data_IF_714662192181
#
_entry.id   IF_714662192181
#
_cell.length_a   1.000
_cell.length_b   1.000
_cell.length_c   1.000
_cell.angle_alpha   90.00
_cell.angle_beta   90.00
_cell.angle_gamma   90.00
#
_symmetry.space_group_name_H-M   'P 1'
#
loop_
_entity.id
_entity.type
_entity.pdbx_description
1 polymer ?
#
# COMPACT_ATOMS: atom_id res chain seq x y z
N UNK A 1 -22.75 -35.34 -3.90
CA UNK A 1 -22.25 -35.22 -2.34
C UNK A 1 -21.70 -33.54 -2.62
N UNK A 2 -22.29 -33.12 -1.67
CA UNK A 2 -22.02 -31.82 -1.75
C UNK A 2 -20.64 -31.52 -1.21
N UNK A 3 -20.18 -30.32 -2.01
CA UNK A 3 -18.43 -30.00 -1.44
C UNK A 3 -18.58 -29.11 -0.11
N UNK A 4 -18.45 -29.58 0.78
CA UNK A 4 -18.26 -28.92 2.38
C UNK A 4 -17.19 -27.47 1.76
N UNK A 5 -17.93 -26.30 1.66
CA UNK A 5 -17.50 -24.83 1.66
C UNK A 5 -17.07 -24.11 3.32
N UNK A 6 -15.81 -24.41 3.25
CA UNK A 6 -14.79 -23.74 4.72
C UNK A 6 -15.53 -23.11 4.98
N UNK A 7 -16.75 -22.86 5.98
CA UNK A 7 -17.12 -21.16 6.33
C UNK A 7 -15.60 -20.21 6.71
N UNK A 8 -15.81 -18.73 5.79
CA UNK A 8 -14.48 -17.67 6.54
C UNK A 8 -14.41 -17.97 7.95
N UNK A 9 -13.07 -18.04 8.62
CA UNK A 9 -13.07 -17.89 9.88
C UNK A 9 -13.17 -16.30 10.19
N UNK A 10 -13.37 -16.03 11.38
CA UNK A 10 -14.04 -15.04 11.96
C UNK A 10 -12.96 -14.27 11.89
N UNK A 11 -11.82 -13.98 11.65
CA UNK A 11 -10.88 -12.68 11.56
C UNK A 11 -10.98 -12.29 10.35
N UNK A 12 -11.49 -13.43 8.56
CA UNK A 12 -11.53 -13.21 7.46
C UNK A 12 -12.81 -12.18 6.88
N UNK A 13 -13.88 -12.38 8.03
CA UNK A 13 -14.88 -11.37 7.76
C UNK A 13 -14.16 -9.65 8.29
N UNK A 14 -13.26 -9.76 9.00
CA UNK A 14 -13.16 -8.21 9.63
C UNK A 14 -12.85 -7.68 8.74
N UNK A 15 -11.58 -8.23 8.10
CA UNK A 15 -10.90 -7.12 6.87
C UNK A 15 -11.46 -6.56 5.55
N UNK A 16 -12.13 -7.86 5.27
CA UNK A 16 -12.89 -7.47 4.08
C UNK A 16 -14.06 -6.29 4.51
N UNK A 17 -14.80 -6.65 5.92
CA UNK A 17 -16.06 -5.76 6.10
C UNK A 17 -14.78 -4.57 6.43
N UNK A 18 -13.52 -4.38 7.07
CA UNK A 18 -12.71 -2.69 7.37
C UNK A 18 -12.79 -2.23 5.92
N UNK A 19 -12.82 -3.00 5.01
CA UNK A 19 -13.07 -2.49 2.95
C UNK A 19 -14.57 -2.07 3.18
N UNK A 20 -15.64 -2.78 3.72
CA UNK A 20 -17.02 -2.23 3.55
C UNK A 20 -17.10 -1.19 4.38
N UNK A 21 -18.08 -0.51 3.03
CA UNK A 21 -19.06 1.31 4.29
C UNK A 21 -19.89 1.08 5.16
N UNK A 22 -19.24 0.34 6.24
CA UNK A 22 -19.62 0.43 7.80
C UNK A 22 -19.50 1.56 8.35
N UNK A 23 -20.26 2.53 8.10
CA UNK A 23 -20.66 3.79 9.41
C UNK A 23 -19.52 5.41 8.90
N UNK A 24 -19.01 5.39 7.69
CA UNK A 24 -18.42 6.67 6.99
C UNK A 24 -18.92 6.46 5.31
N UNK A 25 -19.95 6.91 4.76
CA UNK A 25 -19.61 7.04 3.28
C UNK A 25 -18.23 8.30 3.30
N UNK A 26 -17.42 7.61 2.75
CA UNK A 26 -16.36 8.92 2.33
C UNK A 26 -16.01 9.63 1.78
N UNK A 27 -16.60 10.68 2.60
CA UNK A 27 -17.33 12.09 1.82
C UNK A 27 -16.22 12.81 0.67
N UNK A 28 -16.59 12.50 -0.43
CA UNK A 28 -16.37 12.19 -2.05
C UNK A 28 -16.01 13.36 -1.93
N UNK A 29 -16.46 14.82 -1.25
CA UNK A 29 -16.70 16.29 -1.69
C UNK A 29 -15.27 16.62 -0.87
N UNK A 30 -15.04 15.92 0.41
CA UNK A 30 -13.81 16.20 0.94
C UNK A 30 -12.14 15.68 0.62
N UNK A 31 -13.03 14.54 -0.60
CA UNK A 31 -11.82 13.94 -1.00
C UNK A 31 -10.99 14.27 -2.13
N UNK A 32 -12.05 15.01 -3.22
CA UNK A 32 -11.81 15.58 -3.89
C UNK A 32 -10.56 16.80 -3.99
N UNK A 33 -10.25 17.46 -2.52
CA UNK A 33 -9.06 18.31 -2.19
C UNK A 33 -7.99 17.53 -2.70
N UNK A 34 -7.91 16.69 -2.42
CA UNK A 34 -6.75 15.34 -2.53
C UNK A 34 -6.31 15.19 -4.20
N UNK A 35 -6.93 15.20 -4.92
CA UNK A 35 -7.14 14.11 -5.88
C UNK A 35 -6.18 15.24 -6.94
N UNK A 36 -5.06 14.99 -7.36
CA UNK A 36 -3.85 15.06 -8.25
C UNK A 36 -4.77 15.30 -9.52
N UNK A 37 -4.75 16.34 -10.38
CA UNK A 37 -4.83 16.46 -11.89
C UNK A 37 -4.75 15.47 -12.72
N UNK A 38 -3.00 15.18 -12.43
CA UNK A 38 -2.31 14.48 -13.27
C UNK A 38 -2.16 12.73 -12.81
N UNK A 39 -2.34 12.53 -11.91
CA UNK A 39 -2.55 11.27 -11.06
C UNK A 39 -1.06 10.70 -11.13
N UNK A 40 0.04 12.16 -10.91
CA UNK A 40 1.81 11.36 -10.76
C UNK A 40 1.74 12.75 -9.54
N UNK A 41 0.86 12.95 -8.85
CA UNK A 41 1.63 13.76 -7.62
C UNK A 41 2.78 13.12 -6.83
N UNK A 42 3.90 13.54 -6.85
CA UNK A 42 5.12 13.33 -6.08
C UNK A 42 5.71 14.23 -4.77
N UNK A 43 4.67 15.18 -4.30
CA UNK A 43 4.88 16.30 -3.47
C UNK A 43 5.17 15.26 -2.39
N UNK A 44 6.08 15.39 -1.09
CA UNK A 44 5.65 14.35 -0.21
C UNK A 44 4.90 14.52 0.93
N UNK A 45 4.55 15.98 0.90
CA UNK A 45 3.66 17.15 2.11
C UNK A 45 2.49 16.16 1.68
N UNK A 46 1.91 16.76 0.44
CA UNK A 46 0.81 15.59 -0.34
C UNK A 46 0.23 14.47 0.27
N UNK A 47 1.10 13.34 0.27
CA UNK A 47 1.67 12.11 0.26
C UNK A 47 1.35 11.99 2.09
N UNK A 48 1.82 12.72 2.70
CA UNK A 48 1.81 12.94 4.13
C UNK A 48 0.51 13.58 4.48
N UNK A 49 -0.19 14.44 3.93
CA UNK A 49 -1.45 14.75 4.09
C UNK A 49 -2.61 13.96 4.07
N UNK A 50 -2.66 13.58 2.99
CA UNK A 50 -3.93 11.81 2.82
C UNK A 50 -3.33 11.07 3.82
N UNK A 51 -2.21 10.57 3.93
CA UNK A 51 -1.64 9.45 4.86
C UNK A 51 -2.63 9.67 6.49
N UNK A 52 -1.77 11.31 6.53
CA UNK A 52 -2.59 11.88 8.08
C UNK A 52 -4.69 11.81 8.14
N UNK A 53 -5.24 12.39 7.14
CA UNK A 53 -6.17 11.75 7.17
C UNK A 53 -6.89 10.93 6.90
N UNK A 54 -6.41 9.39 7.34
CA UNK A 54 -6.36 8.06 6.99
C UNK A 54 -6.33 7.52 8.11
N UNK A 55 -5.48 8.56 9.17
CA UNK A 55 -4.99 8.32 10.93
C UNK A 55 -3.93 7.67 10.95
N UNK A 56 -3.20 7.35 10.13
CA UNK A 56 -1.66 7.31 9.57
C UNK A 56 -0.64 8.44 9.53
N UNK A 57 0.44 7.82 10.56
CA UNK A 57 1.29 9.23 10.42
C UNK A 57 2.98 8.77 10.02
N UNK A 58 3.63 9.64 9.20
CA UNK A 58 5.22 9.36 8.92
C UNK A 58 5.74 8.42 10.08
N UNK A 59 6.19 7.63 10.02
CA UNK A 59 7.33 6.87 10.55
C UNK A 59 8.49 7.62 11.02
N UNK A 60 9.08 8.19 12.62
CA UNK A 60 10.14 7.96 13.33
C UNK A 60 11.40 6.80 12.99
N UNK A 61 12.67 6.90 13.10
CA UNK A 61 13.66 5.36 13.12
C UNK A 61 13.14 4.81 13.85
N UNK A 62 13.01 5.12 15.20
CA UNK A 62 12.57 4.13 16.30
C UNK A 62 11.23 3.44 16.03
N UNK A 63 10.19 4.04 15.20
CA UNK A 63 8.70 3.27 15.00
C UNK A 63 9.32 2.74 13.61
N UNK A 64 9.87 2.97 12.47
CA UNK A 64 10.50 2.21 11.61
C UNK A 64 10.84 0.60 12.09
N UNK A 65 12.18 0.55 13.37
CA UNK A 65 12.11 -0.86 13.61
C UNK A 65 10.94 -1.25 14.68
N UNK A 66 10.09 -0.26 14.85
CA UNK A 66 9.20 -1.31 15.92
C UNK A 66 8.13 -2.04 14.59
N UNK A 67 8.02 -1.06 13.42
CA UNK A 67 6.56 -1.73 12.51
C UNK A 67 7.55 -3.08 11.96
N UNK A 68 8.97 -2.47 11.57
CA UNK A 68 9.72 -3.89 10.62
C UNK A 68 9.80 -4.70 11.88
N UNK A 69 9.61 -4.71 13.19
CA UNK A 69 9.46 -5.83 14.10
C UNK A 69 8.23 -6.78 14.13
N UNK A 70 7.42 -5.79 13.87
CA UNK A 70 5.84 -6.45 13.72
C UNK A 70 5.70 -6.79 12.28
N UNK A 71 6.10 -6.47 11.27
CA UNK A 71 6.42 -6.79 10.15
C UNK A 71 6.37 -8.81 10.08
N UNK A 72 7.85 -8.74 10.68
CA UNK A 72 8.67 -9.75 10.73
C UNK A 72 7.83 -11.13 11.23
N UNK A 73 6.92 -10.04 12.80
CA UNK A 73 6.13 -11.38 13.43
C UNK A 73 4.81 -11.83 12.40
N UNK A 74 4.82 -10.94 11.61
CA UNK A 74 3.10 -11.24 10.91
C UNK A 74 3.03 -11.75 9.61
N UNK A 75 4.45 -11.54 9.07
CA UNK A 75 4.25 -11.74 7.34
C UNK A 75 5.29 -13.13 7.34
N UNK A 76 6.38 -13.51 8.21
CA UNK A 76 7.85 -14.27 8.48
C UNK A 76 8.24 -13.87 7.49
N UNK A 77 9.23 -15.02 6.99
CA UNK A 77 10.33 -15.35 5.65
C UNK A 77 10.75 -13.89 5.70
N UNK A 78 11.69 -13.61 4.41
CA UNK A 78 12.54 -12.43 4.44
C UNK A 78 11.59 -11.19 3.77
N UNK A 79 11.44 -10.11 4.89
CA UNK A 79 10.93 -9.29 5.27
C UNK A 79 12.42 -8.16 4.90
N UNK A 80 11.70 -6.52 4.25
CA UNK A 80 12.72 -5.72 4.53
C UNK A 80 13.14 -5.58 5.33
N UNK A 81 14.27 -4.91 5.69
CA UNK A 81 14.64 -4.43 6.74
C UNK A 81 14.21 -3.45 7.19
N UNK A 82 15.03 -2.91 8.79
CA UNK A 82 14.24 -1.89 9.28
C UNK A 82 15.43 -0.54 8.26
N UNK A 83 16.79 -0.66 8.05
CA UNK A 83 17.77 0.17 7.44
C UNK A 83 17.53 0.11 6.05
N UNK A 84 16.86 -0.73 5.52
CA UNK A 84 16.04 -0.20 4.00
C UNK A 84 15.15 0.61 4.05
N UNK A 85 14.35 0.21 4.70
CA UNK A 85 12.68 1.35 5.29
C UNK A 85 13.43 2.43 5.65
N UNK A 86 14.16 2.88 6.38
CA UNK A 86 14.79 4.22 6.91
C UNK A 86 15.87 4.77 5.58
N UNK A 87 16.50 4.33 4.64
CA UNK A 87 17.11 4.52 3.54
C UNK A 87 16.15 5.50 2.42
N UNK A 88 15.25 4.64 1.87
CA UNK A 88 14.37 4.74 1.57
C UNK A 88 13.87 5.80 1.85
N UNK A 89 13.02 6.18 3.08
CA UNK A 89 12.62 7.26 4.10
C UNK A 89 13.66 8.37 3.90
N UNK A 90 14.69 8.43 4.00
CA UNK A 90 15.37 9.37 3.79
C UNK A 90 15.41 9.82 2.74
N UNK A 91 15.41 9.12 1.94
CA UNK A 91 15.27 9.61 0.25
C UNK A 91 13.67 10.33 -0.42
N UNK A 92 12.60 9.61 0.19
CA UNK A 92 11.63 10.34 -0.17
C UNK A 92 11.06 11.25 0.53
N UNK A 93 11.22 11.26 1.82
CA UNK A 93 10.23 12.16 3.11
C UNK A 93 8.77 11.55 2.90
N UNK A 94 8.51 10.55 2.58
CA UNK A 94 7.08 9.97 2.78
C UNK A 94 6.92 8.28 2.45
N UNK A 95 7.76 7.45 2.83
CA UNK A 95 7.64 6.21 2.62
C UNK A 95 7.11 5.39 3.48
N UNK A 96 7.33 5.74 4.82
CA UNK A 96 6.96 4.30 5.64
C UNK A 96 5.54 5.15 6.62
N UNK A 97 4.73 4.67 7.35
CA UNK A 97 3.91 5.20 7.86
C UNK A 97 3.31 4.12 8.67
N UNK A 98 3.03 5.36 10.01
CA UNK A 98 2.36 4.31 11.20
C UNK A 98 1.17 4.26 11.80
N UNK A 99 0.63 3.44 12.48
CA UNK A 99 -0.91 3.80 13.51
C UNK A 99 -0.63 3.49 14.51
N UNK A 100 -0.50 4.75 15.42
CA UNK A 100 -0.25 4.12 17.10
C UNK A 100 -1.48 4.18 17.87
N UNK A 101 -1.36 3.25 18.87
CA UNK A 101 -2.38 2.88 20.05
C UNK A 101 -1.41 2.74 21.27
N UNK A 102 -1.89 3.52 22.19
CA UNK A 102 -0.85 3.47 23.95
C UNK A 102 0.10 4.00 23.47
N UNK A 103 0.40 4.61 22.69
CA UNK A 103 2.18 5.34 22.15
C UNK A 103 2.79 3.91 21.93
N UNK A 104 2.07 2.55 21.31
CA UNK A 104 3.15 1.67 20.38
C UNK A 104 2.47 1.71 18.79
N UNK A 105 3.08 0.75 18.21
CA UNK A 105 3.10 0.82 17.24
C UNK A 105 2.05 -0.58 16.77
N UNK A 106 0.88 -0.26 16.22
CA UNK A 106 -0.01 -0.98 16.19
C UNK A 106 -0.05 -1.06 14.25
N UNK A 107 0.34 -0.88 13.41
CA UNK A 107 -0.09 -0.72 12.19
C UNK A 107 1.26 -0.55 11.51
N UNK A 108 1.56 -0.60 9.83
CA UNK A 108 2.47 -0.25 9.31
C UNK A 108 1.92 -0.10 7.69
N UNK A 109 2.09 0.79 6.96
CA UNK A 109 2.04 0.67 5.99
C UNK A 109 3.88 1.50 5.30
N UNK A 110 4.25 0.98 3.89
CA UNK A 110 4.99 1.23 3.50
C UNK A 110 5.11 0.76 1.91
N UNK A 111 6.04 2.01 1.15
CA UNK A 111 5.79 2.31 -0.33
C UNK A 111 6.85 3.47 -0.49
N UNK A 112 7.07 3.12 -1.89
CA UNK A 112 8.02 4.01 -2.26
C UNK A 112 7.30 4.24 -3.61
N UNK A 113 8.23 5.33 -4.47
CA UNK A 113 7.69 5.84 -5.81
C UNK A 113 9.36 5.53 -6.42
N UNK A 114 9.08 5.63 -7.54
CA UNK A 114 9.65 4.83 -8.92
C UNK A 114 10.29 5.43 -10.22
N UNK A 115 11.84 5.08 -10.16
CA UNK A 115 12.90 6.24 -11.84
C UNK A 115 12.05 5.43 -12.55
N UNK A 116 12.13 5.87 -13.71
CA UNK A 116 12.31 4.95 -14.50
C UNK A 116 12.75 3.90 -14.89
N UNK A 117 14.22 3.56 -14.27
CA UNK A 117 15.61 2.21 -14.46
C UNK A 117 14.45 1.59 -13.03
N UNK A 118 14.28 1.92 -12.38
CA UNK A 118 13.27 0.68 -11.00
C UNK A 118 12.54 0.22 -12.06
N UNK A 119 11.31 0.35 -12.87
CA UNK A 119 10.16 0.38 -13.77
C UNK A 119 11.13 -0.79 -14.63
N UNK A 120 12.33 -0.29 -14.94
CA UNK A 120 13.02 -1.04 -16.05
C UNK A 120 13.00 -2.38 -15.74
N UNK A 121 13.84 -2.39 -14.20
CA UNK A 121 14.17 -3.33 -13.76
C UNK A 121 13.31 -4.74 -13.16
N UNK A 122 11.70 -4.42 -13.25
CA UNK A 122 10.59 -4.99 -13.21
C UNK A 122 10.39 -5.92 -14.61
N UNK A 123 10.41 -4.78 -15.59
CA UNK A 123 10.41 -5.49 -16.82
C UNK A 123 11.52 -6.48 -17.31
N UNK A 124 12.52 -6.46 -16.36
CA UNK A 124 13.61 -7.14 -16.74
C UNK A 124 14.14 -8.60 -15.80
N UNK A 125 13.03 -8.40 -14.92
CA UNK A 125 13.20 -9.06 -13.92
C UNK A 125 14.27 -9.58 -13.12
N UNK A 126 14.82 -8.51 -12.82
CA UNK A 126 16.32 -8.00 -11.62
C UNK A 126 15.80 -7.03 -10.86
N UNK A 127 14.82 -6.83 -10.73
CA UNK A 127 14.06 -5.89 -9.32
C UNK A 127 14.18 -6.84 -8.17
N UNK A 128 15.42 -6.17 -7.04
CA UNK A 128 14.94 -7.17 -5.84
C UNK A 128 14.40 -6.69 -5.05
N UNK A 129 13.23 -6.87 -4.49
CA UNK A 129 11.78 -6.54 -3.39
C UNK A 129 12.30 -6.25 -1.99
N UNK A 130 13.30 -6.80 -2.00
CA UNK A 130 13.70 -6.92 -0.31
C UNK A 130 14.79 -5.62 0.04
N UNK A 131 16.29 -6.35 -0.89
CA UNK A 131 17.21 -5.41 -1.12
C UNK A 131 17.43 -4.46 -2.07
N UNK A 132 16.38 -3.21 -1.94
CA UNK A 132 15.90 -2.65 -3.22
C UNK A 132 17.60 -1.81 -3.49
N UNK A 133 17.93 -1.42 -4.84
CA UNK A 133 18.65 -0.64 -5.44
C UNK A 133 18.35 0.93 -5.19
N UNK A 134 18.79 1.53 -4.07
CA UNK A 134 18.51 3.09 -3.69
C UNK A 134 18.37 4.22 -5.02
N UNK A 135 18.99 3.99 -6.38
CA UNK A 135 19.37 4.05 -7.46
C UNK A 135 18.03 4.11 -8.59
N UNK A 136 16.99 3.45 -8.25
CA UNK A 136 15.84 2.97 -8.70
C UNK A 136 14.42 4.01 -7.84
N UNK A 137 14.71 4.33 -6.64
CA UNK A 137 13.92 5.24 -5.89
C UNK A 137 14.06 6.53 -6.18
N UNK A 138 12.65 6.99 -6.28
CA UNK A 138 12.44 8.41 -7.23
C UNK A 138 12.79 9.64 -6.07
N UNK A 139 13.25 10.46 -6.75
CA UNK A 139 13.69 11.45 -5.71
C UNK A 139 12.66 12.78 -5.80
N UNK A 140 12.81 13.47 -4.83
CA UNK A 140 12.04 14.73 -5.03
C UNK A 140 12.11 15.67 -5.64
N UNK A 141 11.45 16.30 -6.51
CA UNK A 141 11.29 17.09 -7.54
C UNK A 141 11.58 16.18 -8.85
N UNK A 142 11.82 14.89 -8.72
CA UNK A 142 11.77 14.19 -10.31
C UNK A 142 10.25 14.10 -10.60
N UNK A 143 9.66 13.50 -11.70
CA UNK A 143 8.74 12.53 -12.44
C UNK A 143 9.01 10.69 -12.16
N UNK A 144 7.81 10.39 -11.13
CA UNK A 144 7.75 9.61 -10.99
C UNK A 144 7.58 8.77 -12.39
N UNK A 145 8.02 7.12 -12.17
CA UNK A 145 7.18 6.32 -13.20
C UNK A 145 6.41 5.75 -12.88
N UNK A 146 6.43 4.82 -11.67
CA UNK A 146 5.74 4.16 -10.79
C UNK A 146 6.14 3.99 -9.35
N UNK A 147 5.35 2.96 -8.71
CA UNK A 147 5.33 2.56 -7.17
C UNK A 147 5.67 1.44 -7.13
N UNK A 148 5.93 1.27 -5.85
CA UNK A 148 6.42 -0.27 -5.83
C UNK A 148 5.71 -0.46 -3.96
N UNK A 149 4.85 -0.85 -3.91
CA UNK A 149 4.68 -1.21 -1.92
C UNK A 149 5.12 -2.41 -2.08
N UNK A 150 5.97 -2.28 -0.86
CA UNK A 150 6.36 -3.38 0.26
C UNK A 150 5.03 -4.09 1.12
N UNK A 151 3.63 -3.20 1.11
CA UNK A 151 2.63 -3.89 1.58
C UNK A 151 2.21 -3.17 3.25
N UNK A 152 1.23 -3.60 4.26
CA UNK A 152 0.82 -3.73 4.86
C UNK A 152 0.99 -4.24 6.31
N UNK A 153 0.52 -3.99 7.05
CA UNK A 153 1.09 -4.92 8.41
C UNK A 153 0.48 -4.17 9.46
N UNK A 154 -0.77 -4.66 10.44
CA UNK A 154 -1.51 -4.83 11.66
C UNK A 154 -1.24 -5.71 12.41
N UNK A 155 -1.40 -5.50 14.20
CA UNK A 155 -1.37 -6.04 15.08
C UNK A 155 -3.45 -6.38 15.76
N UNK A 156 -4.18 -5.67 14.90
CA UNK A 156 -5.67 -5.42 15.21
C UNK A 156 -5.93 -4.79 13.35
N UNK A 157 -7.80 -5.55 13.82
CA UNK A 157 -8.48 -4.72 12.69
C UNK A 157 -8.51 -3.51 12.26
N UNK A 158 -8.48 -2.76 13.72
CA UNK A 158 -8.79 -1.36 13.14
C UNK A 158 -7.59 -0.52 12.79
N UNK A 159 -6.53 -1.14 13.84
CA UNK A 159 -5.26 -0.83 12.69
C UNK A 159 -5.27 -0.81 11.16
N UNK A 160 -5.20 -2.45 11.02
CA UNK A 160 -5.11 -3.05 9.56
C UNK A 160 -6.33 -1.99 8.29
N UNK A 161 -7.45 -1.68 9.46
CA UNK A 161 -8.44 -0.49 8.02
C UNK A 161 -7.56 0.55 7.72
N UNK A 162 -6.76 0.99 9.01
CA UNK A 162 -6.52 2.44 8.83
C UNK A 162 -4.85 2.56 7.76
N UNK A 163 -4.26 1.88 7.82
CA UNK A 163 -3.03 1.28 6.73
C UNK A 163 -3.38 1.10 5.48
N UNK A 164 -4.61 0.32 5.39
CA UNK A 164 -5.17 -0.28 4.35
C UNK A 164 -5.67 1.14 3.00
N UNK A 165 -6.49 2.18 4.11
CA UNK A 165 -7.33 3.10 3.78
C UNK A 165 -6.34 4.24 3.28
N UNK A 166 -5.12 4.01 3.81
CA UNK A 166 -4.00 5.34 3.49
C UNK A 166 -3.66 4.64 1.98
N UNK A 167 -3.34 3.62 2.13
CA UNK A 167 -2.25 3.17 0.64
C UNK A 167 -3.73 3.52 -0.32
N UNK A 168 -4.88 3.03 -0.29
CA UNK A 168 -5.91 3.05 -1.29
C UNK A 168 -5.81 4.35 -1.61
N UNK A 169 -6.54 5.50 -0.17
CA UNK A 169 -6.34 7.12 -0.85
C UNK A 169 -5.35 7.52 -1.47
N UNK A 170 -4.03 7.76 -0.73
CA UNK A 170 -2.57 7.97 -1.74
C UNK A 170 -2.63 7.56 -3.05
N UNK A 171 -2.96 6.29 -3.11
CA UNK A 171 -2.94 5.75 -4.58
C UNK A 171 -4.51 6.02 -5.69
N UNK A 172 -5.14 6.27 -5.22
CA UNK A 172 -6.11 6.81 -5.94
C UNK A 172 -6.40 8.29 -6.26
N UNK A 173 -6.05 8.90 -5.25
CA UNK A 173 -6.01 10.38 -4.84
C UNK A 173 -4.72 10.88 -5.60
N UNK A 174 -3.84 10.33 -5.56
CA UNK A 174 -2.62 11.21 -5.91
C UNK A 174 -1.56 10.50 -7.12
N UNK A 175 -1.65 8.56 -6.90
CA UNK A 175 -0.89 7.91 -8.39
C UNK A 175 -1.95 7.39 -9.01
N UNK A 176 -2.82 7.74 -9.14
CA UNK A 176 -3.67 6.86 -10.50
C UNK A 176 -3.42 6.49 -11.61
N UNK A 177 -2.61 7.64 -11.77
CA UNK A 177 -1.97 7.60 -13.71
C UNK A 177 -0.39 6.45 -13.46
N UNK A 178 -0.13 6.71 -12.47
CA UNK A 178 1.28 5.81 -12.42
C UNK A 178 1.14 3.92 -12.39
N UNK A 179 1.38 3.22 -13.04
CA UNK A 179 1.59 2.09 -12.59
C UNK A 179 1.95 1.51 -11.16
N UNK A 180 2.00 0.24 -10.98
CA UNK A 180 2.62 -0.07 -10.02
C UNK A 180 2.71 -1.48 -9.44
N UNK A 181 4.00 -1.70 -8.56
CA UNK A 181 3.67 -3.47 -8.01
C UNK A 181 3.70 -4.07 -6.46
N UNK A 182 3.81 -4.65 -5.96
CA UNK A 182 3.61 -4.97 -4.32
C UNK A 182 3.41 -6.83 -4.80
N UNK A 183 4.15 -7.13 -3.53
CA UNK A 183 4.38 -8.70 -3.45
C UNK A 183 3.10 -9.18 -2.41
N UNK A 184 2.67 -10.19 -2.99
CA UNK A 184 1.61 -10.71 -1.80
C UNK A 184 2.77 -12.11 -1.31
N UNK A 185 3.11 -11.52 0.10
CA UNK A 185 3.96 -12.47 1.10
C UNK A 185 3.04 -13.53 1.94
N UNK A 186 1.85 -13.79 2.30
CA UNK A 186 0.96 -14.16 2.66
C UNK A 186 -0.50 -14.79 2.12
N UNK A 187 -1.25 -15.58 2.20
CA UNK A 187 -2.46 -16.07 1.63
C UNK A 187 -3.34 -14.86 1.60
N UNK A 188 -3.70 -14.35 3.04
CA UNK A 188 -4.20 -13.29 3.35
C UNK A 188 -3.92 -12.18 2.64
N UNK A 189 -3.13 -11.83 2.47
CA UNK A 189 -2.33 -10.38 1.35
C UNK A 189 -2.92 -10.51 -0.09
N UNK A 190 -2.71 -12.02 -0.59
CA UNK A 190 -3.10 -12.41 -1.83
C UNK A 190 -4.52 -12.41 -2.21
N UNK A 191 -5.01 -12.52 -1.11
CA UNK A 191 -6.77 -12.52 -1.23
C UNK A 191 -7.10 -10.93 -0.91
N UNK A 192 -6.73 -10.45 -0.42
CA UNK A 192 -6.83 -9.08 -0.47
C UNK A 192 -6.27 -8.00 -1.71
N UNK A 193 -4.82 -8.33 -2.34
CA UNK A 193 -3.56 -7.53 -3.38
C UNK A 193 -5.36 -8.22 -4.60
N UNK A 194 -5.12 -9.24 -4.67
CA UNK A 194 -6.46 -9.66 -6.14
C UNK A 194 -7.74 -9.15 -6.08
N UNK A 195 -8.25 -9.76 -5.10
CA UNK A 195 -9.22 -9.73 -4.58
C UNK A 195 -10.41 -8.06 -4.32
N UNK A 196 -9.20 -7.46 -3.96
CA UNK A 196 -10.26 -5.97 -3.45
C UNK A 196 -9.57 -5.07 -4.05
N UNK A 197 -8.40 -5.03 -3.82
CA UNK A 197 -6.91 -3.85 -4.33
C UNK A 197 -6.94 -3.74 -6.05
N UNK A 198 -7.36 -4.55 -6.89
CA UNK A 198 -7.52 -4.53 -8.25
C UNK A 198 -6.03 -4.32 -9.12
N UNK A 199 -5.05 -5.28 -8.45
CA UNK A 199 -4.05 -5.99 -9.03
C UNK A 199 -3.90 -7.16 -9.54
N UNK A 200 -2.94 -7.39 -10.35
CA UNK A 200 -2.85 -8.59 -11.08
C UNK A 200 -1.97 -9.64 -11.36
N UNK A 201 -1.93 -10.50 -11.02
CA UNK A 201 -0.58 -11.81 -10.74
C UNK A 201 0.51 -10.94 -12.41
N UNK A 202 1.77 -10.74 -11.68
CA UNK A 202 2.70 -10.86 -13.00
C UNK A 202 2.43 -12.04 -13.60
N UNK A 203 2.46 -12.38 -15.02
CA UNK A 203 2.94 -13.46 -15.39
C UNK A 203 4.40 -14.60 -15.42
N UNK A 204 4.43 -15.35 -15.10
CA UNK A 204 5.57 -16.41 -14.55
C UNK A 204 5.82 -15.47 -13.41
N UNK A 205 5.49 -14.97 -12.36
CA UNK A 205 5.74 -14.47 -11.38
C UNK A 205 4.45 -14.42 -10.41
N UNK A 206 4.10 -15.35 -9.81
CA UNK A 206 3.09 -15.47 -8.82
C UNK A 206 2.57 -14.96 -7.64
N UNK A 207 3.79 -14.53 -7.03
CA UNK A 207 3.72 -13.62 -5.40
C UNK A 207 3.69 -12.14 -6.19
N UNK A 208 4.07 -11.43 -7.16
CA UNK A 208 4.26 -10.57 -7.92
C UNK A 208 2.97 -9.97 -8.45
N UNK A 209 2.37 -9.02 -7.71
CA UNK A 209 1.38 -8.41 -8.22
C UNK A 209 1.45 -6.99 -9.14
N UNK A 210 0.66 -6.31 -9.60
CA UNK A 210 0.83 -5.15 -10.95
C UNK A 210 -0.34 -4.77 -10.74
N UNK A 211 -0.30 -3.16 -10.50
CA UNK A 211 -1.72 -2.36 -10.85
C UNK A 211 -1.54 -1.53 -12.10
N UNK A 212 -2.65 -1.29 -12.90
CA UNK A 212 -2.28 -0.65 -13.92
C UNK A 212 -3.13 1.19 -13.83
N UNK A 213 -2.21 1.53 -14.47
CA UNK A 213 -3.00 3.34 -14.33
C UNK A 213 -4.44 3.17 -14.72
N UNK A 214 -4.97 4.76 -14.15
CA UNK A 214 -6.36 4.83 -14.34
C UNK A 214 -6.03 6.14 -15.06
N UNK A 215 -7.83 6.15 -15.67
CA UNK A 215 -7.63 7.46 -16.41
C UNK A 215 -8.17 8.57 -15.45
N UNK A 216 -8.34 9.04 -14.28
CA UNK A 216 -8.77 9.28 -13.33
C UNK A 216 -8.51 9.11 -12.23
N UNK A 217 -8.83 10.37 -11.07
CA UNK A 217 -8.96 10.15 -9.58
C UNK A 217 -10.03 9.49 -9.01
N UNK A 218 -9.69 8.33 -8.34
CA UNK A 218 -11.09 7.23 -7.63
C UNK A 218 -11.75 6.50 -8.47
N UNK A 219 -11.21 6.10 -9.39
CA UNK A 219 -11.55 4.89 -10.45
C UNK A 219 -11.83 3.67 -9.84
N UNK A 220 -11.09 3.40 -9.08
CA UNK A 220 -10.64 1.97 -8.43
C UNK A 220 -12.02 1.82 -7.12
N UNK A 221 -12.18 3.23 -6.66
CA UNK A 221 -13.16 3.32 -5.55
C UNK A 221 -14.37 3.00 -5.81
N UNK A 222 -14.79 3.67 -6.95
CA UNK A 222 -15.81 3.54 -7.62
C UNK A 222 -16.71 2.38 -8.12
N UNK A 223 -15.25 1.95 -8.91
CA UNK A 223 -15.75 0.52 -9.54
C UNK A 223 -16.11 -1.28 -8.53
N UNK A 224 -15.05 -0.77 -7.60
CA UNK A 224 -15.28 -1.93 -6.12
C UNK A 224 -16.83 -1.74 -5.26
N UNK A 225 -16.82 -0.12 -5.57
CA UNK A 225 -18.38 -0.03 -5.06
C UNK A 225 -19.57 -0.46 -5.78
N UNK A 226 -19.48 -0.79 -7.49
CA UNK A 226 -20.46 -1.52 -7.88
C UNK A 226 -20.53 -2.41 -8.09
N UNK A 227 -19.45 -3.30 -8.18
CA UNK A 227 -18.59 -4.57 -7.76
C UNK A 227 -19.56 -5.18 -6.73
N UNK A 228 -19.83 -4.72 -5.39
CA UNK A 228 -20.57 -5.22 -4.18
C UNK A 228 -21.90 -4.80 -3.92
N UNK A 229 -22.76 -3.81 -4.80
CA UNK A 229 -23.90 -3.66 -5.12
C UNK A 229 -24.84 -5.08 -5.84
#
# INVERSE_FOLDING_TARGET
MLRDLKQPNRRERSIVDALQPRSAAMDMHELSRFADPTGRCSNPRMINAVAAYCGVTLASDAEIVEGQALAQERIGGEVVSAAMLKAVQDITGSSVFVVREGGKVTGLTAFFLLRAAGMKAFDDGVFDTVKVNLDFVWRPRETPAGGYAWGFVASNDRAAGRVVKASLLIREALLWALPGYTRAATDDGARLIFGSLGFEPVPDQPTLARYFPRARAFEGLLDAGKAAA
#
